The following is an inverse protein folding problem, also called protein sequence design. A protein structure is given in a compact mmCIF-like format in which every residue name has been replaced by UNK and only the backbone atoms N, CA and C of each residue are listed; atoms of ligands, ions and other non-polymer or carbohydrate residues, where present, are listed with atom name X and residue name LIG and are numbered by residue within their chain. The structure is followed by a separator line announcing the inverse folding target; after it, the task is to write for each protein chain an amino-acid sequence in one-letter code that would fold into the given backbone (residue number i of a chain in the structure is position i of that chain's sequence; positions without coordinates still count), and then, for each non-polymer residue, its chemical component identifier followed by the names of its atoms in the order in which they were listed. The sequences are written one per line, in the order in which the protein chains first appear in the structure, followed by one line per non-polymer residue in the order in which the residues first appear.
data_IF_017704201263
#
_entry.id   IF_017704201263
#
_cell.length_a   1.000
_cell.length_b   1.000
_cell.length_c   1.000
_cell.angle_alpha   90.00
_cell.angle_beta   90.00
_cell.angle_gamma   90.00
#
_symmetry.space_group_name_H-M   'P 1'
#
loop_
_entity.id
_entity.type
_entity.pdbx_description
1 polymer ?
#
# COMPACT_ATOMS: atom_id res chain seq x y z
N UNK A 1 -48.53 60.24 16.03
CA UNK A 1 -48.10 58.86 16.40
C UNK A 1 -47.10 58.15 15.36
N UNK A 2 -45.70 58.06 15.57
CA UNK A 2 -44.79 57.49 15.28
C UNK A 2 -44.61 56.24 15.45
N UNK A 3 -44.56 55.33 14.37
CA UNK A 3 -44.22 54.23 14.57
C UNK A 3 -42.79 53.46 14.17
N UNK A 4 -41.39 53.69 14.80
CA UNK A 4 -40.44 53.16 15.00
C UNK A 4 -40.51 51.46 14.27
N UNK A 5 -39.95 51.00 12.85
CA UNK A 5 -39.56 49.54 12.92
C UNK A 5 -38.83 48.94 14.01
N UNK A 6 -38.68 48.35 14.54
CA UNK A 6 -37.96 47.49 15.14
C UNK A 6 -36.80 46.57 14.00
N UNK A 7 -36.10 46.69 13.98
CA UNK A 7 -35.35 45.30 12.92
C UNK A 7 -34.67 44.91 13.47
N UNK A 8 -34.97 43.27 13.57
CA UNK A 8 -34.46 41.80 13.77
C UNK A 8 -33.33 41.51 13.30
N UNK A 9 -32.34 42.23 14.02
CA UNK A 9 -30.72 41.33 13.43
C UNK A 9 -31.08 39.92 13.46
N UNK A 10 -31.12 39.18 12.64
CA UNK A 10 -30.29 37.80 12.56
C UNK A 10 -28.84 37.34 12.20
N UNK A 11 -28.94 37.05 13.82
CA UNK A 11 -27.50 36.21 13.94
C UNK A 11 -27.07 34.85 13.04
N UNK A 12 -26.94 34.61 12.19
CA UNK A 12 -26.33 33.64 11.09
C UNK A 12 -24.76 33.05 11.92
N UNK A 13 -25.17 32.20 13.07
CA UNK A 13 -23.84 31.32 13.74
C UNK A 13 -23.68 30.46 12.37
N UNK A 14 -22.25 30.86 12.02
CA UNK A 14 -21.84 29.95 11.18
C UNK A 14 -20.90 28.60 11.89
N UNK A 15 -21.60 27.64 11.97
CA UNK A 15 -21.25 26.32 12.26
C UNK A 15 -19.53 25.92 11.56
N UNK A 16 -18.32 26.26 12.33
CA UNK A 16 -17.28 26.18 11.65
C UNK A 16 -17.27 24.40 12.08
N UNK A 17 -17.54 23.62 10.74
CA UNK A 17 -16.81 22.18 10.88
C UNK A 17 -16.01 22.01 11.64
N UNK A 18 -16.93 21.21 13.18
CA UNK A 18 -14.90 20.69 13.55
C UNK A 18 -13.94 19.95 12.93
N UNK A 19 -13.21 20.25 12.33
CA UNK A 19 -11.74 19.27 11.70
C UNK A 19 -11.07 18.58 12.85
N UNK A 20 -12.10 17.18 12.63
CA UNK A 20 -11.24 15.92 13.41
C UNK A 20 -9.68 16.36 13.23
N UNK A 21 -9.05 15.90 14.31
CA UNK A 21 -7.74 15.95 14.68
C UNK A 21 -6.72 15.11 13.73
N UNK A 22 -6.57 15.47 12.67
CA UNK A 22 -5.89 14.41 11.67
C UNK A 22 -4.39 14.12 11.82
N UNK A 23 -3.97 14.37 13.62
CA UNK A 23 -2.99 13.73 13.89
C UNK A 23 -2.61 12.66 13.55
N UNK A 24 -1.56 12.11 13.33
CA UNK A 24 -0.77 11.11 13.38
C UNK A 24 -0.95 10.46 15.42
N UNK A 25 -1.74 8.73 15.35
CA UNK A 25 -1.98 7.94 16.57
C UNK A 25 -0.68 8.15 17.25
N UNK A 26 -0.45 7.97 18.83
CA UNK A 26 0.91 7.46 19.12
C UNK A 26 1.04 6.53 19.13
N UNK A 27 0.40 5.14 19.22
CA UNK A 27 0.66 4.09 18.88
C UNK A 27 1.40 3.32 17.24
N UNK A 28 1.24 4.74 16.00
CA UNK A 28 1.76 4.73 14.53
C UNK A 28 3.10 4.57 14.79
N UNK A 29 3.97 4.11 14.20
CA UNK A 29 5.10 4.95 13.81
C UNK A 29 5.66 4.61 12.37
N UNK A 30 6.92 5.49 12.30
CA UNK A 30 7.67 5.53 10.88
C UNK A 30 8.40 4.09 11.10
N UNK A 31 7.92 2.97 10.43
CA UNK A 31 9.32 1.84 9.95
C UNK A 31 10.49 1.95 9.84
N UNK A 32 10.92 3.19 9.05
CA UNK A 32 12.51 4.00 9.37
C UNK A 32 12.64 4.36 10.79
N UNK A 33 12.30 4.76 11.59
CA UNK A 33 12.54 4.83 12.51
C UNK A 33 12.88 3.74 14.18
N UNK A 34 12.32 2.37 13.11
CA UNK A 34 12.72 1.42 13.83
C UNK A 34 13.56 0.51 13.83
N UNK A 35 13.62 0.06 11.96
CA UNK A 35 14.30 0.00 11.25
C UNK A 35 15.02 -0.03 10.04
N UNK A 36 16.12 1.21 9.79
CA UNK A 36 16.15 1.44 8.69
C UNK A 36 16.85 0.68 7.46
N UNK A 37 17.12 -0.23 8.07
CA UNK A 37 17.28 -1.66 6.98
C UNK A 37 16.55 -1.91 5.87
N UNK A 38 14.70 -1.29 6.50
CA UNK A 38 13.73 -1.82 5.36
C UNK A 38 13.66 -0.94 4.42
N UNK A 39 14.14 -1.69 3.32
CA UNK A 39 14.12 -0.31 2.00
C UNK A 39 12.45 -0.03 1.55
N UNK A 40 12.27 0.93 0.99
CA UNK A 40 11.22 1.40 0.90
C UNK A 40 11.00 2.03 -0.60
N UNK A 41 10.05 1.94 -1.05
CA UNK A 41 9.33 2.14 -2.51
C UNK A 41 7.89 2.16 -2.11
N UNK A 42 7.47 3.48 -1.26
CA UNK A 42 5.92 3.77 -1.39
C UNK A 42 5.16 4.17 -2.60
N UNK A 43 4.79 2.89 -3.17
CA UNK A 43 3.98 3.69 -4.68
C UNK A 43 3.16 4.60 -4.90
N UNK A 44 2.53 4.47 -3.41
CA UNK A 44 0.95 5.25 -3.48
C UNK A 44 1.35 6.76 -3.43
N UNK A 45 2.60 7.30 -3.00
CA UNK A 45 3.36 8.38 -2.91
C UNK A 45 3.29 9.10 -3.80
N UNK A 46 3.55 8.46 -5.25
CA UNK A 46 4.14 8.86 -6.59
C UNK A 46 3.08 8.71 -7.85
N UNK A 47 3.25 8.68 -9.02
CA UNK A 47 2.32 8.31 -9.69
C UNK A 47 2.57 6.77 -10.49
N UNK A 48 3.84 5.87 -9.85
CA UNK A 48 3.83 4.88 -10.43
C UNK A 48 3.12 4.13 -9.68
N UNK A 49 2.07 3.93 -9.81
CA UNK A 49 0.90 2.64 -9.18
C UNK A 49 -0.62 2.26 -9.90
N UNK A 50 -1.35 2.20 -9.71
CA UNK A 50 -2.30 1.67 -11.16
C UNK A 50 -3.03 2.48 -11.48
N UNK A 51 -3.31 3.49 -10.77
CA UNK A 51 -4.14 4.71 -10.62
C UNK A 51 -3.73 5.64 -11.38
N UNK A 52 -2.00 6.01 -11.91
CA UNK A 52 -1.48 6.54 -12.58
C UNK A 52 -1.20 8.08 -11.80
N UNK A 53 -1.33 8.09 -10.57
CA UNK A 53 -1.57 9.69 -9.85
C UNK A 53 -0.76 8.96 -8.17
N UNK A 54 -0.35 9.96 -7.74
CA UNK A 54 0.19 10.09 -5.99
C UNK A 54 -1.76 10.16 -4.97
N UNK A 55 -1.81 9.31 -4.44
CA UNK A 55 -3.08 9.24 -3.65
C UNK A 55 -3.70 10.24 -2.80
N UNK A 56 -4.78 10.11 -2.77
CA UNK A 56 -5.05 11.24 -2.03
C UNK A 56 -4.54 10.79 -0.16
N UNK A 57 -3.97 11.77 0.70
CA UNK A 57 -3.46 11.71 2.06
C UNK A 57 -2.01 10.92 2.22
N UNK A 58 -1.26 10.66 0.71
CA UNK A 58 0.33 10.65 0.36
C UNK A 58 1.12 12.20 0.84
N UNK A 59 1.53 12.48 1.85
CA UNK A 59 2.25 13.75 1.39
C UNK A 59 3.89 12.81 1.48
N UNK A 60 4.34 12.19 1.76
CA UNK A 60 5.39 11.77 1.89
C UNK A 60 5.36 9.93 1.55
N UNK A 61 6.56 9.64 0.97
CA UNK A 61 7.05 8.31 0.64
C UNK A 61 7.55 7.28 1.99
N UNK A 62 6.73 7.35 2.68
CA UNK A 62 6.89 6.67 4.46
C UNK A 62 6.10 5.48 4.43
N UNK A 63 6.36 4.39 5.08
CA UNK A 63 5.83 3.53 5.95
C UNK A 63 5.31 3.91 7.04
N UNK A 64 4.22 3.90 7.40
CA UNK A 64 3.93 3.64 8.90
C UNK A 64 2.93 2.38 9.14
N UNK A 65 3.46 2.21 10.58
CA UNK A 65 2.40 0.63 10.48
C UNK A 65 2.44 0.88 12.49
N UNK A 66 1.26 0.00 12.77
CA UNK A 66 1.37 0.12 14.84
C UNK A 66 2.72 -0.07 15.31
N UNK A 67 3.20 0.14 16.17
CA UNK A 67 3.93 -0.37 16.87
C UNK A 67 4.41 -1.57 16.73
N UNK A 68 3.90 -2.39 16.92
CA UNK A 68 3.91 -3.79 17.50
C UNK A 68 4.10 -4.87 16.37
N UNK A 69 3.49 -4.19 15.16
CA UNK A 69 3.67 -4.67 13.34
C UNK A 69 4.99 -4.24 12.92
N UNK A 70 5.65 -3.09 13.04
CA UNK A 70 6.71 -2.32 12.71
C UNK A 70 7.60 -3.08 13.90
N UNK A 71 7.74 -3.91 15.13
CA UNK A 71 8.34 -4.21 15.58
C UNK A 71 8.34 -6.36 14.96
N UNK A 72 7.23 -6.46 14.68
CA UNK A 72 7.33 -8.01 14.30
C UNK A 72 7.52 -8.01 12.62
N UNK A 73 8.11 -6.49 12.25
CA UNK A 73 8.23 -6.75 10.39
C UNK A 73 10.10 -6.27 10.69
N UNK A 74 10.48 -5.88 11.72
CA UNK A 74 12.03 -5.98 12.00
C UNK A 74 12.19 -7.17 12.45
N UNK A 75 11.76 -7.59 13.09
CA UNK A 75 12.34 -9.41 13.34
C UNK A 75 12.22 -10.42 12.18
N UNK A 76 11.41 -10.15 11.40
CA UNK A 76 10.95 -10.60 10.00
C UNK A 76 12.26 -9.94 9.17
N UNK A 77 12.75 -9.48 9.16
CA UNK A 77 13.76 -8.55 8.67
C UNK A 77 15.02 -8.92 9.15
N UNK A 78 15.16 -9.18 10.46
CA UNK A 78 16.41 -9.38 11.10
C UNK A 78 16.68 -11.51 10.52
N UNK A 79 15.50 -11.67 10.41
CA UNK A 79 15.54 -13.14 10.22
C UNK A 79 15.83 -13.72 8.78
N UNK A 80 15.84 -12.85 7.75
CA UNK A 80 15.93 -12.81 5.79
C UNK A 80 17.52 -12.37 6.35
N UNK A 81 17.44 -11.47 7.12
CA UNK A 81 19.30 -10.91 6.94
C UNK A 81 20.42 -11.95 7.01
N UNK A 82 19.94 -12.88 8.18
CA UNK A 82 20.54 -14.38 8.10
C UNK A 82 20.98 -14.97 7.31
N UNK A 83 20.41 -15.02 6.39
CA UNK A 83 19.65 -15.41 4.94
C UNK A 83 20.26 -15.37 4.00
N UNK A 84 20.84 -13.77 4.20
CA UNK A 84 21.11 -12.69 2.91
C UNK A 84 20.35 -12.05 2.08
N UNK A 85 19.09 -12.33 2.98
CA UNK A 85 17.79 -11.15 1.78
C UNK A 85 17.21 -10.45 3.01
N UNK A 86 16.76 -9.59 2.34
CA UNK A 86 15.66 -8.21 2.39
C UNK A 86 14.41 -8.08 2.62
N UNK A 87 13.99 -6.95 3.20
CA UNK A 87 12.60 -6.53 2.50
C UNK A 87 12.91 -5.33 1.88
N UNK A 88 11.78 -5.75 1.77
CA UNK A 88 11.29 -3.80 0.98
C UNK A 88 9.63 -3.54 0.55
N UNK A 89 9.42 -2.64 1.03
CA UNK A 89 7.65 -2.45 1.09
C UNK A 89 7.49 -1.30 0.15
N UNK A 90 6.15 -1.52 0.06
CA UNK A 90 5.31 -0.60 -0.99
C UNK A 90 4.25 -0.01 -0.78
N UNK A 91 3.69 -0.47 0.05
CA UNK A 91 2.64 0.48 1.14
C UNK A 91 2.73 -0.01 2.32
N UNK A 92 2.06 0.74 3.29
CA UNK A 92 1.99 -0.03 4.82
C UNK A 92 0.29 0.82 5.17
N UNK A 93 0.41 1.29 6.31
CA UNK A 93 -0.72 2.79 6.71
C UNK A 93 -1.55 3.04 5.31
N UNK A 94 -2.38 3.14 5.01
CA UNK A 94 -3.22 3.74 3.86
C UNK A 94 -4.09 4.37 4.60
N UNK A 95 -4.73 6.28 4.63
CA UNK A 95 -5.57 6.89 4.95
C UNK A 95 -7.02 6.36 4.24
N UNK A 96 -8.01 6.16 4.76
CA UNK A 96 -9.28 6.04 4.20
C UNK A 96 -9.63 6.88 2.98
N UNK A 97 -9.21 7.73 2.98
CA UNK A 97 -9.36 8.82 1.93
C UNK A 97 -8.41 8.57 0.34
N UNK A 98 -7.44 7.76 0.89
CA UNK A 98 -6.69 7.11 0.00
C UNK A 98 -7.49 5.96 -0.78
N UNK A 99 -8.09 5.40 -0.31
CA UNK A 99 -9.00 3.60 -0.34
C UNK A 99 -10.25 4.54 -1.07
N UNK A 100 -10.82 5.51 -0.73
CA UNK A 100 -11.91 6.33 -1.47
C UNK A 100 -11.14 7.04 -2.95
N UNK A 101 -10.09 7.49 -2.83
CA UNK A 101 -9.46 7.59 -4.05
C UNK A 101 -9.15 6.59 -5.24
N UNK A 102 -9.32 5.11 -4.74
CA UNK A 102 -8.80 4.59 -5.71
C UNK A 102 -10.37 3.72 -6.29
N UNK A 103 -11.17 3.93 -5.16
CA UNK A 103 -12.56 3.81 -5.76
C UNK A 103 -13.03 4.95 -6.45
N UNK A 104 -12.94 6.09 -6.75
CA UNK A 104 -12.98 7.02 -7.58
C UNK A 104 -12.69 6.39 -8.80
N UNK A 105 -11.48 6.27 -8.79
CA UNK A 105 -10.61 6.26 -10.27
C UNK A 105 -11.21 4.69 -10.88
N UNK A 106 -11.53 3.87 -10.12
CA UNK A 106 -12.41 2.84 -10.42
C UNK A 106 -13.26 2.97 -11.53
N UNK A 107 -13.86 4.31 -10.90
CA UNK A 107 -15.61 4.55 -11.90
C UNK A 107 -15.06 5.66 -12.74
N UNK A 108 -13.79 6.08 -13.06
CA UNK A 108 -13.66 7.10 -13.77
C UNK A 108 -13.39 6.53 -15.14
N UNK A 109 -13.53 7.30 -16.17
CA UNK A 109 -12.77 7.20 -17.66
C UNK A 109 -10.96 7.04 -17.42
N UNK A 110 -10.20 6.42 -18.68
CA UNK A 110 -9.53 6.58 -18.86
C UNK A 110 -8.01 5.11 -17.49
N UNK A 111 -7.30 4.76 -18.87
CA UNK A 111 -6.56 3.82 -18.41
C UNK A 111 -4.79 4.43 -18.47
N UNK A 112 -4.57 4.71 -17.74
CA UNK A 112 -3.13 5.38 -18.39
C UNK A 112 -2.30 3.94 -18.15
N UNK A 113 -2.06 3.49 -17.05
CA UNK A 113 -1.22 2.24 -16.65
C UNK A 113 -1.84 1.05 -16.53
N UNK A 114 -2.91 0.73 -17.82
CA UNK A 114 -3.56 -0.49 -17.77
C UNK A 114 -2.69 -1.84 -18.13
N UNK A 115 -1.97 -2.08 -18.71
CA UNK A 115 -0.69 -2.52 -19.95
C UNK A 115 0.05 -2.91 -18.49
N UNK A 116 0.42 -2.24 -17.76
CA UNK A 116 1.11 -3.01 -16.71
C UNK A 116 0.77 -3.01 -15.34
N UNK A 117 -0.49 -2.49 -15.10
CA UNK A 117 -0.77 -2.85 -13.18
C UNK A 117 -1.96 -4.13 -13.60
N UNK A 118 -3.22 -3.66 -14.91
CA UNK A 118 -4.48 -4.48 -15.07
C UNK A 118 -4.51 -5.10 -16.37
N UNK A 119 -3.72 -5.36 -17.06
CA UNK A 119 -3.56 -5.89 -18.62
C UNK A 119 -4.71 -6.56 -19.04
N UNK A 120 -5.50 -7.45 -18.01
CA UNK A 120 -6.19 -8.54 -18.63
C UNK A 120 -7.83 -7.99 -17.89
N UNK A 121 -7.62 -7.31 -16.66
CA UNK A 121 -9.03 -6.51 -16.12
C UNK A 121 -9.33 -5.29 -16.40
N UNK A 122 -11.01 -5.40 -16.29
CA UNK A 122 -11.53 -4.08 -17.03
C UNK A 122 -11.82 -3.13 -15.95
N UNK A 123 -11.91 -1.80 -15.64
CA UNK A 123 -12.15 -1.38 -14.32
C UNK A 123 -13.27 -1.25 -13.70
N UNK A 124 -14.30 -1.70 -14.61
CA UNK A 124 -15.94 -2.36 -13.61
C UNK A 124 -15.61 -3.32 -13.15
N UNK A 125 -14.91 -4.02 -13.32
CA UNK A 125 -14.56 -5.44 -12.34
C UNK A 125 -14.11 -5.55 -11.28
N UNK A 126 -12.96 -4.24 -11.27
CA UNK A 126 -12.50 -3.91 -10.09
C UNK A 126 -12.73 -4.06 -8.40
N UNK A 127 -14.15 -4.01 -8.09
CA UNK A 127 -14.78 -4.19 -6.94
C UNK A 127 -15.54 -5.44 -6.80
N UNK A 128 -15.76 -6.13 -7.99
CA UNK A 128 -16.77 -7.63 -8.15
C UNK A 128 -15.35 -8.16 -7.90
N UNK A 129 -14.04 -8.16 -8.73
CA UNK A 129 -12.80 -9.08 -8.52
C UNK A 129 -11.56 -8.94 -6.74
N UNK A 130 -12.56 -7.74 -6.46
CA UNK A 130 -12.20 -7.65 -5.25
C UNK A 130 -10.46 -6.99 -5.02
N UNK A 131 -10.11 -6.31 -6.25
CA UNK A 131 -9.10 -5.75 -6.47
C UNK A 131 -8.77 -4.16 -5.53
N UNK A 132 -10.26 -3.14 -5.83
CA UNK A 132 -10.44 -2.50 -4.79
C UNK A 132 -11.31 -2.94 -3.65
N UNK A 133 -11.24 -2.01 -2.90
CA UNK A 133 -12.30 -2.45 -1.56
C UNK A 133 -12.84 -1.39 -0.75
N UNK A 134 -13.74 -1.01 -0.23
CA UNK A 134 -14.61 0.19 0.18
C UNK A 134 -13.75 0.07 1.36
N UNK A 135 -13.31 -0.91 2.31
CA UNK A 135 -12.82 -0.86 3.46
C UNK A 135 -11.45 -1.39 3.71
N UNK A 136 -9.92 -0.75 3.41
CA UNK A 136 -8.55 -1.19 3.69
C UNK A 136 -8.28 -2.21 4.83
N UNK A 137 -7.56 -3.58 5.49
CA UNK A 137 -6.94 -3.31 6.49
C UNK A 137 -5.73 -2.89 6.52
N UNK A 138 -5.33 -2.23 5.62
CA UNK A 138 -3.89 -1.25 5.34
C UNK A 138 -4.81 0.24 6.36
N UNK A 139 -5.90 0.95 5.94
CA UNK A 139 -6.30 2.07 7.02
C UNK A 139 -6.18 1.40 8.71
N UNK A 140 -5.90 0.65 9.07
CA UNK A 140 -5.81 -0.12 10.35
C UNK A 140 -4.54 0.13 11.25
N UNK A 141 -3.39 0.38 10.28
CA UNK A 141 -1.86 0.39 10.67
C UNK A 141 -1.46 -1.04 10.72
N UNK A 142 -1.90 -1.90 10.49
CA UNK A 142 -1.46 -3.34 10.83
C UNK A 142 -1.18 -4.68 9.90
N UNK A 143 -1.36 -3.68 8.49
CA UNK A 143 -1.67 -4.45 6.78
C UNK A 143 0.28 -3.79 6.19
N UNK A 144 0.71 -4.49 5.44
CA UNK A 144 1.71 -4.13 4.60
C UNK A 144 2.20 -5.23 3.23
N UNK A 145 2.21 -3.93 2.53
CA UNK A 145 2.83 -4.87 1.27
C UNK A 145 4.15 -4.95 0.78
N UNK A 146 5.00 -5.85 0.75
CA UNK A 146 6.08 -5.79 0.60
C UNK A 146 6.58 -7.08 -0.32
N UNK A 147 8.15 -7.23 -0.58
CA UNK A 147 8.93 -8.19 -1.11
C UNK A 147 9.90 -8.26 -0.29
N UNK A 148 10.98 -9.02 -1.19
CA UNK A 148 12.00 -9.57 -1.08
C UNK A 148 13.10 -8.85 -1.73
N UNK A 149 14.30 -8.60 -1.30
CA UNK A 149 15.63 -8.39 -2.35
C UNK A 149 16.59 -9.21 -1.52
N UNK A 150 17.88 -9.19 -2.20
CA UNK A 150 18.64 -10.38 -1.87
C UNK A 150 19.73 -10.58 -3.44
N UNK A 151 20.89 -11.15 -3.35
CA UNK A 151 21.69 -11.22 -4.32
C UNK A 151 21.30 -11.66 -5.86
N UNK A 152 20.04 -12.23 -5.86
CA UNK A 152 19.55 -12.59 -7.31
C UNK A 152 18.69 -11.62 -8.10
N UNK A 153 18.21 -10.47 -7.02
CA UNK A 153 17.60 -9.64 -7.26
C UNK A 153 17.94 -8.29 -8.71
N UNK A 154 17.14 -8.56 -9.87
CA UNK A 154 17.72 -7.21 -11.10
C UNK A 154 17.79 -5.90 -10.25
N UNK A 155 19.16 -5.06 -10.38
CA UNK A 155 18.78 -3.59 -9.97
C UNK A 155 17.56 -3.08 -10.62
N UNK A 156 17.30 -2.33 -9.56
CA UNK A 156 15.67 -1.44 -9.90
C UNK A 156 16.11 -0.35 -10.95
N UNK A 157 15.00 -0.14 -11.87
CA UNK A 157 14.50 0.71 -12.77
C UNK A 157 14.20 1.67 -12.31
N UNK A 158 14.73 3.08 -13.17
CA UNK A 158 14.12 4.27 -13.09
C UNK A 158 12.54 5.03 -13.58
N UNK A 159 11.53 4.95 -12.85
CA UNK A 159 10.82 5.20 -13.56
C UNK A 159 10.14 6.57 -13.89
N UNK A 160 9.82 6.56 -14.93
CA UNK A 160 9.38 8.32 -15.62
C UNK A 160 7.68 8.08 -16.23
N UNK A 161 7.57 9.03 -16.20
CA UNK A 161 5.84 9.01 -16.76
C UNK A 161 5.80 9.11 -18.31
N UNK A 162 7.07 8.85 -19.05
CA UNK A 162 7.03 8.70 -20.41
C UNK A 162 7.43 7.13 -20.65
N UNK A 163 7.75 6.36 -19.54
CA UNK A 163 8.30 5.04 -19.38
C UNK A 163 7.28 4.37 -20.51
N UNK A 164 7.31 3.48 -21.20
CA UNK A 164 6.41 2.72 -21.72
C UNK A 164 6.01 1.50 -20.35
N UNK A 165 4.71 1.99 -20.26
CA UNK A 165 3.83 -0.04 -19.60
C UNK A 165 4.17 -0.93 -20.13
N UNK A 166 5.29 -2.23 -19.10
CA UNK A 166 4.99 -3.84 -19.36
C UNK A 166 4.46 -3.98 -18.90
N UNK A 167 3.71 -5.05 -19.06
CA UNK A 167 3.08 -6.31 -18.66
C UNK A 167 3.43 -6.84 -17.26
N UNK A 168 2.79 -6.73 -15.95
CA UNK A 168 3.31 -7.08 -14.93
C UNK A 168 3.43 -8.33 -14.66
N UNK A 169 3.00 -9.24 -15.41
CA UNK A 169 3.10 -10.66 -15.66
C UNK A 169 4.35 -11.02 -17.17
N UNK A 170 4.95 -10.04 -17.58
CA UNK A 170 5.77 -10.54 -18.37
C UNK A 170 6.82 -10.95 -17.31
N UNK A 171 8.16 -11.56 -18.27
CA UNK A 171 9.34 -12.78 -17.90
C UNK A 171 10.18 -11.79 -16.84
N UNK A 172 10.21 -11.96 -15.65
CA UNK A 172 11.34 -10.95 -14.67
C UNK A 172 12.07 -10.10 -15.11
N UNK A 173 12.85 -10.42 -16.20
CA UNK A 173 14.03 -9.39 -16.63
C UNK A 173 13.19 -8.80 -17.86
N UNK A 174 12.10 -8.85 -18.32
CA UNK A 174 11.69 -7.70 -19.26
C UNK A 174 10.25 -6.73 -18.46
N UNK A 175 9.78 -7.12 -17.16
CA UNK A 175 8.99 -6.27 -17.13
C UNK A 175 9.83 -5.42 -16.25
N UNK A 176 8.46 -4.47 -15.32
CA UNK A 176 9.28 -3.42 -14.85
C UNK A 176 10.21 -3.97 -13.85
N UNK A 177 11.00 -3.71 -13.14
CA UNK A 177 12.33 -4.08 -12.24
C UNK A 177 12.04 -2.72 -10.72
N UNK A 178 12.00 -3.52 -9.92
CA UNK A 178 11.82 -2.44 -8.67
C UNK A 178 13.12 -3.15 -7.89
N UNK A 179 13.65 -3.91 -8.24
CA UNK A 179 14.81 -4.45 -7.34
C UNK A 179 14.77 -5.38 -6.24
N UNK A 180 13.50 -5.98 -6.42
CA UNK A 180 12.84 -7.06 -5.63
C UNK A 180 13.49 -8.49 -6.16
N UNK A 181 13.56 -9.66 -5.63
CA UNK A 181 13.17 -11.13 -6.45
C UNK A 181 12.13 -11.00 -7.39
N UNK A 182 12.52 -12.62 -8.22
CA UNK A 182 11.52 -12.87 -8.99
C UNK A 182 10.19 -13.49 -8.31
N UNK A 183 8.83 -12.85 -7.54
CA UNK A 183 8.16 -12.80 -6.94
C UNK A 183 6.71 -13.68 -8.26
N UNK A 184 6.93 -14.01 -9.70
CA UNK A 184 5.99 -14.17 -10.89
C UNK A 184 5.32 -12.97 -11.50
N UNK A 185 5.09 -12.09 -10.67
CA UNK A 185 4.34 -11.14 -11.24
C UNK A 185 4.99 -9.35 -10.63
N UNK A 186 5.17 -8.48 -10.94
CA UNK A 186 5.13 -7.41 -10.36
C UNK A 186 4.20 -7.18 -9.21
N UNK A 187 4.51 -5.89 -8.54
CA UNK A 187 3.83 -5.48 -7.41
C UNK A 187 2.26 -5.06 -7.96
N UNK A 188 1.11 -4.75 -7.25
CA UNK A 188 0.06 -4.30 -7.45
C UNK A 188 -0.39 -5.22 -9.01
N UNK A 189 0.02 -6.16 -9.63
CA UNK A 189 -0.81 -7.03 -10.67
C UNK A 189 -2.01 -7.62 -10.42
N UNK A 190 -2.94 -7.09 -11.14
CA UNK A 190 -4.13 -7.35 -11.25
C UNK A 190 -4.39 -8.68 -12.39
N UNK A 191 -3.86 -9.82 -11.57
CA UNK A 191 -3.84 -10.98 -12.21
C UNK A 191 -3.98 -12.52 -11.48
N UNK A 192 -4.71 -13.54 -12.01
CA UNK A 192 -4.40 -14.56 -10.91
C UNK A 192 -2.90 -15.41 -10.99
N UNK A 193 -2.60 -14.76 -12.05
CA UNK A 193 -0.82 -14.90 -11.52
C UNK A 193 -0.71 -14.51 -10.38
N UNK A 194 -0.87 -13.34 -9.71
CA UNK A 194 -0.43 -12.58 -8.27
C UNK A 194 -1.35 -13.60 -6.86
N UNK A 195 -1.43 -14.35 -7.15
CA UNK A 195 -2.67 -15.22 -5.88
C UNK A 195 -1.09 -15.92 -5.59
N UNK A 196 -1.26 -15.85 -4.34
CA UNK A 196 0.23 -16.19 -3.47
C UNK A 196 0.61 -17.79 -3.79
N UNK A 197 -0.69 -19.02 -4.09
CA UNK A 197 -0.25 -20.39 -4.43
C UNK A 197 -0.58 -20.38 -6.01
N UNK A 198 0.00 -19.47 -6.76
CA UNK A 198 -0.54 -19.10 -8.44
C UNK A 198 -0.04 -20.78 -8.88
N UNK A 199 -0.67 -21.54 -9.43
CA UNK A 199 0.21 -22.13 -10.68
C UNK A 199 0.91 -21.67 -12.03
N UNK A 200 0.13 -20.87 -12.07
CA UNK A 200 0.83 -20.28 -13.44
C UNK A 200 2.61 -19.28 -13.53
N UNK A 201 2.87 -19.77 -12.42
CA UNK A 201 3.99 -19.32 -12.02
C UNK A 201 5.46 -20.02 -12.30
N UNK A 202 6.93 -19.92 -12.37
CA UNK A 202 8.01 -20.50 -12.45
C UNK A 202 8.49 -20.88 -10.87
N UNK A 203 9.21 -21.87 -10.95
CA UNK A 203 9.65 -22.80 -9.72
C UNK A 203 10.02 -21.73 -8.66
N UNK A 204 11.34 -20.91 -9.32
CA UNK A 204 12.13 -19.70 -8.79
C UNK A 204 10.62 -18.24 -7.57
N UNK A 205 9.77 -17.88 -8.56
CA UNK A 205 8.84 -17.48 -7.98
C UNK A 205 7.80 -18.26 -6.85
N UNK A 206 7.52 -19.61 -6.68
CA UNK A 206 6.94 -20.09 -5.87
C UNK A 206 7.85 -19.99 -4.71
N UNK A 207 9.36 -20.33 -5.08
CA UNK A 207 10.09 -20.75 -3.98
C UNK A 207 10.55 -19.08 -3.01
N UNK A 208 10.54 -17.92 -3.71
CA UNK A 208 10.83 -16.73 -3.06
C UNK A 208 9.23 -16.21 -2.32
N UNK A 209 7.98 -16.66 -2.92
CA UNK A 209 6.99 -16.81 -1.93
C UNK A 209 6.67 -17.26 -1.24
N UNK A 210 6.97 -18.48 -1.08
CA UNK A 210 7.38 -19.61 0.21
C UNK A 210 8.02 -18.80 1.56
N UNK A 211 8.90 -18.41 0.95
CA UNK A 211 10.83 -17.92 1.38
C UNK A 211 9.50 -16.79 2.50
N UNK A 212 9.07 -15.78 2.14
CA UNK A 212 8.41 -14.55 2.08
C UNK A 212 6.99 -15.14 3.02
N UNK A 213 6.05 -15.98 2.63
CA UNK A 213 5.11 -16.02 3.52
C UNK A 213 5.76 -16.68 4.96
N UNK A 214 6.41 -18.06 4.80
CA UNK A 214 6.70 -18.79 6.02
C UNK A 214 8.13 -17.31 6.89
N UNK A 215 8.46 -16.46 6.64
CA UNK A 215 9.14 -15.80 7.32
C UNK A 215 8.57 -14.74 7.87
N UNK A 216 7.51 -14.42 7.12
CA UNK A 216 6.11 -13.37 7.92
C UNK A 216 5.15 -14.10 8.95
N UNK A 217 4.90 -15.40 8.60
CA UNK A 217 3.91 -16.23 9.34
C UNK A 217 4.38 -16.42 10.80
N UNK A 218 6.13 -16.62 10.74
CA UNK A 218 6.48 -16.90 11.79
C UNK A 218 6.57 -15.57 13.04
N UNK A 219 6.36 -14.66 12.33
CA UNK A 219 6.00 -13.24 13.36
C UNK A 219 5.01 -12.85 13.33
N UNK A 220 3.63 -13.66 12.99
CA UNK A 220 1.95 -13.28 13.19
C UNK A 220 1.71 -12.53 11.89
N UNK A 221 2.36 -12.33 10.89
CA UNK A 221 1.72 -12.01 9.60
C UNK A 221 0.98 -12.72 9.34
N UNK A 222 -0.29 -12.25 8.75
CA UNK A 222 -1.16 -13.65 7.81
C UNK A 222 -1.14 -13.14 6.27
N UNK A 223 -0.62 -14.03 5.24
CA UNK A 223 -0.85 -13.58 4.18
C UNK A 223 -2.36 -13.21 3.09
N UNK A 224 -2.65 -12.44 2.47
CA UNK A 224 -3.78 -12.64 1.23
C UNK A 224 -3.51 -13.78 0.40
N UNK A 225 -4.78 -14.50 0.05
CA UNK A 225 -3.98 -15.15 -0.80
C UNK A 225 -4.27 -15.02 -2.58
N UNK A 226 -5.11 -13.87 -2.56
CA UNK A 226 -4.94 -13.21 -4.14
C UNK A 226 -3.98 -12.27 -4.39
N UNK A 227 -3.12 -11.84 -3.19
CA UNK A 227 -2.26 -11.08 -3.58
C UNK A 227 -0.39 -11.70 -2.61
N UNK A 228 0.15 -12.08 -3.28
CA UNK A 228 1.61 -12.12 -3.06
C UNK A 228 2.16 -11.35 -1.54
N UNK A 229 2.48 -9.96 -2.48
CA UNK A 229 2.56 -8.83 -1.45
C UNK A 229 1.72 -8.77 -0.02
N UNK A 230 0.66 -8.90 -0.29
CA UNK A 230 -0.34 -8.56 0.85
C UNK A 230 0.04 -9.32 2.48
N UNK A 231 -0.14 -8.40 3.38
CA UNK A 231 -0.10 -9.10 4.89
C UNK A 231 -0.55 -8.70 5.93
N UNK A 232 -1.41 -8.95 6.77
CA UNK A 232 -1.75 -8.46 7.84
C UNK A 232 -1.53 -8.95 9.54
N UNK A 233 -0.59 -8.08 10.09
CA UNK A 233 -0.16 -8.41 11.73
C UNK A 233 -1.47 -8.76 12.23
N UNK A 234 -1.38 -9.96 12.88
CA UNK A 234 -2.52 -10.81 13.43
C UNK A 234 -2.30 -10.77 15.06
N UNK A 235 -1.18 -10.09 15.22
CA UNK A 235 -0.97 -10.55 16.94
C UNK A 235 -1.68 -9.47 17.65
N UNK A 236 -2.13 -9.84 18.34
CA UNK A 236 -3.20 -9.43 19.55
C UNK A 236 -2.91 -7.94 19.54
N UNK A 237 -4.19 -7.07 19.32
CA UNK A 237 -4.88 -6.50 20.21
C UNK A 237 -6.31 -7.01 19.04
N UNK A 238 -7.43 -6.84 19.58
CA UNK A 238 -8.91 -6.17 18.80
C UNK A 238 -8.86 -5.43 17.45
N UNK A 239 -9.70 -5.79 16.40
CA UNK A 239 -9.25 -5.20 15.00
C UNK A 239 -9.24 -3.92 15.49
N UNK A 240 -8.36 -2.90 14.88
CA UNK A 240 -8.09 -1.54 14.91
C UNK A 240 -9.24 -0.69 14.09
N UNK A 241 -9.80 0.61 14.88
CA UNK A 241 -10.19 1.51 14.00
C UNK A 241 -9.71 1.58 12.82
N UNK A 242 -10.30 2.20 11.80
CA UNK A 242 -9.62 2.59 10.10
C UNK A 242 -9.49 4.26 10.87
N UNK A 243 -8.62 4.85 9.97
CA UNK A 243 -7.56 5.97 10.60
C UNK A 243 -7.80 6.59 8.97
N UNK A 244 -7.46 7.91 9.30
CA UNK A 244 -7.79 8.83 8.16
C UNK A 244 -6.60 9.65 8.13
N UNK A 245 -5.50 9.72 8.89
CA UNK A 245 -4.44 11.09 9.21
C UNK A 245 -3.96 10.84 7.53
N UNK A 246 -3.07 11.95 7.41
CA UNK A 246 -1.99 11.65 6.18
C UNK A 246 -0.95 11.44 6.69
N UNK A 247 -0.07 10.70 5.65
CA UNK A 247 0.96 10.39 6.05
C UNK A 247 2.26 11.32 5.30
N UNK A 248 2.85 12.14 6.49
CA UNK A 248 3.87 13.07 6.56
C UNK A 248 5.36 12.64 6.77
N UNK A 249 6.62 13.33 6.24
CA UNK A 249 7.95 13.21 6.37
C UNK A 249 7.68 13.22 7.84
N UNK A 250 8.48 11.85 7.95
CA UNK A 250 9.43 11.98 9.26
C UNK A 250 10.11 13.16 10.02
N UNK A 251 9.70 13.79 10.82
CA UNK A 251 10.35 14.82 11.20
C UNK A 251 12.08 14.56 11.56
N UNK A 252 12.95 15.55 11.62
CA UNK A 252 14.27 15.21 11.76
C UNK A 252 14.33 14.95 13.16
#
# INVERSE_FOLDING_TARGET
MSRSPCLLLLCLSLATPCMADESKPGHMVYVRSVDPGISQDIRYASAHNFTGHPLDGYQAAECLLSQDAAKALTRVQNSLKAEGYGLKVFDCYRPTRAVADMGRFASEPGDPLKTEFYPRVDKQDFWRLGYVARVSNHSRGNTVDLTLTGPDALPADTWTPSAAPVDCTAPYGQRWRDGALDMGTGFDCFDERAHTDSALINATAKANRQRLTSAMAKEGFVGYSAEWWHFTYSGNPPKPDVMNFPITPLAP
#
